data_IF_184793552694
#
_entry.id   IF_184793552694
#
_cell.length_a   1.000
_cell.length_b   1.000
_cell.length_c   1.000
_cell.angle_alpha   90.00
_cell.angle_beta   90.00
_cell.angle_gamma   90.00
#
_symmetry.space_group_name_H-M   'P 1'
#
loop_
_entity.id
_entity.type
_entity.pdbx_description
1 polymer ?
#
# COMPACT_ATOMS: atom_id res chain seq x y z
N UNK A 1 3.75 -18.40 5.15
CA UNK A 1 4.22 -17.50 4.90
C UNK A 1 3.46 -16.54 4.89
N UNK A 2 3.93 -15.20 5.52
CA UNK A 2 3.00 -14.05 5.72
C UNK A 2 3.58 -13.28 4.25
N UNK A 3 2.46 -12.53 3.83
CA UNK A 3 3.01 -11.37 3.00
C UNK A 3 3.40 -10.10 3.31
N UNK A 4 4.55 -10.33 2.38
CA UNK A 4 5.64 -8.88 3.10
C UNK A 4 4.97 -7.21 2.84
N UNK A 5 5.43 -6.67 3.78
CA UNK A 5 4.82 -5.23 3.87
C UNK A 5 5.76 -4.39 2.55
N UNK A 6 4.00 -4.11 1.74
CA UNK A 6 4.68 -2.72 0.76
C UNK A 6 5.15 -1.72 1.12
N UNK A 7 5.62 -1.66 2.24
CA UNK A 7 6.34 -0.40 3.04
C UNK A 7 7.63 -0.31 2.93
N UNK A 8 7.96 1.09 2.02
CA UNK A 8 9.16 1.56 1.88
C UNK A 8 9.92 2.41 2.46
N UNK A 9 9.15 2.39 3.79
CA UNK A 9 9.76 3.18 4.70
C UNK A 9 9.78 4.96 4.34
N UNK A 10 8.65 5.04 3.68
CA UNK A 10 8.39 6.23 3.57
C UNK A 10 6.83 6.35 4.32
N UNK A 11 6.50 6.80 5.75
CA UNK A 11 5.24 7.79 5.98
C UNK A 11 4.69 8.18 6.07
N UNK A 12 4.69 9.07 4.74
CA UNK A 12 3.60 10.51 4.39
C UNK A 12 2.33 10.16 3.89
N UNK A 13 1.46 10.86 3.89
CA UNK A 13 0.09 10.88 4.01
C UNK A 13 -0.02 12.08 3.04
N UNK A 14 -1.27 11.54 2.16
CA UNK A 14 -1.27 11.93 1.42
C UNK A 14 -2.65 13.00 1.62
N UNK A 15 -3.05 14.27 1.96
CA UNK A 15 -4.40 14.64 2.14
C UNK A 15 -5.53 15.15 1.47
N UNK A 16 -5.41 14.68 0.03
CA UNK A 16 -6.24 14.74 -0.94
C UNK A 16 -7.46 13.17 -1.06
N UNK A 17 -5.96 12.09 -0.90
CA UNK A 17 -6.97 10.95 -0.85
C UNK A 17 -6.54 10.07 0.34
N UNK A 18 -6.15 10.39 1.26
CA UNK A 18 -6.12 9.44 2.73
C UNK A 18 -4.92 8.58 2.80
N UNK A 19 -3.90 8.28 1.69
CA UNK A 19 -3.51 7.51 1.17
C UNK A 19 -1.92 7.77 1.38
N UNK A 20 -1.17 6.35 1.77
CA UNK A 20 0.34 6.91 1.74
C UNK A 20 0.97 6.60 0.62
N UNK A 21 1.71 8.22 0.59
CA UNK A 21 2.20 8.34 -0.90
C UNK A 21 3.35 7.04 -1.12
N UNK A 22 4.00 6.01 -0.40
CA UNK A 22 4.96 5.84 0.12
C UNK A 22 4.39 3.95 -0.59
N UNK A 23 3.42 3.59 0.40
CA UNK A 23 2.82 2.55 -0.08
C UNK A 23 1.08 2.39 -0.31
N UNK A 24 0.44 3.25 -0.44
CA UNK A 24 -0.71 3.52 -0.98
C UNK A 24 -1.85 2.78 -0.09
N UNK A 25 -1.24 2.33 1.21
CA UNK A 25 -2.38 2.09 2.24
C UNK A 25 -2.87 3.41 3.03
N UNK A 26 -4.11 2.82 3.64
CA UNK A 26 -4.74 3.96 4.53
C UNK A 26 -4.21 3.80 5.61
N UNK A 27 -4.37 4.95 6.88
CA UNK A 27 -3.78 4.55 7.94
C UNK A 27 -4.82 3.34 9.15
N UNK A 28 -5.40 3.20 8.81
CA UNK A 28 -6.02 2.04 9.35
C UNK A 28 -5.59 0.70 9.05
N UNK A 29 -5.21 0.68 7.46
CA UNK A 29 -4.61 -0.44 6.81
C UNK A 29 -2.70 -1.12 7.94
N UNK A 30 -2.51 0.19 7.80
CA UNK A 30 -1.27 0.09 8.79
C UNK A 30 -1.14 0.12 9.77
N UNK A 31 -2.06 0.40 10.80
CA UNK A 31 -2.29 0.46 11.99
C UNK A 31 -2.85 -1.03 12.38
N UNK A 32 -3.44 -1.60 11.92
CA UNK A 32 -3.91 -3.36 11.86
C UNK A 32 -2.97 -4.12 11.14
N UNK A 33 -1.91 -3.75 10.28
CA UNK A 33 -1.13 -4.63 9.23
C UNK A 33 -0.93 -5.72 10.33
N UNK A 34 0.18 -5.96 11.53
CA UNK A 34 1.05 -6.29 12.53
C UNK A 34 -0.65 -7.23 13.04
N UNK A 35 -1.63 -7.07 12.94
CA UNK A 35 -2.89 -7.97 13.83
C UNK A 35 -3.31 -8.54 12.71
N UNK A 36 -3.63 -8.07 11.46
CA UNK A 36 -4.21 -8.68 10.17
C UNK A 36 -3.43 -10.13 9.73
N UNK A 37 -4.45 -10.67 9.17
CA UNK A 37 -4.31 -12.25 9.11
C UNK A 37 -3.78 -12.15 7.65
N UNK A 38 -2.66 -13.44 7.47
CA UNK A 38 -2.46 -13.32 5.80
C UNK A 38 -3.24 -13.25 4.45
N UNK A 39 -4.94 -13.53 4.97
CA UNK A 39 -5.48 -13.78 3.72
C UNK A 39 -6.08 -12.07 3.80
N UNK A 40 -6.51 -11.05 5.32
CA UNK A 40 -6.50 -9.47 5.28
C UNK A 40 -5.21 -8.74 4.09
N UNK A 41 -3.74 -9.45 4.79
CA UNK A 41 -2.92 -8.59 4.17
C UNK A 41 -2.72 -8.87 2.80
N UNK A 42 -3.16 -9.84 2.20
CA UNK A 42 -3.48 -10.44 0.63
C UNK A 42 -4.68 -9.36 0.13
N UNK A 43 -6.00 -9.41 0.84
CA UNK A 43 -7.12 -7.67 0.50
C UNK A 43 -6.41 -6.85 0.17
N UNK A 44 -5.53 -6.27 1.45
CA UNK A 44 -5.12 -5.00 1.29
C UNK A 44 -4.10 -4.62 0.53
N UNK A 45 -3.25 -5.77 0.01
CA UNK A 45 -1.81 -5.64 -0.81
C UNK A 45 -2.90 -5.45 -2.51
N UNK A 46 -3.91 -6.42 -2.81
CA UNK A 46 -4.57 -6.49 -4.00
C UNK A 46 -5.72 -4.95 -4.11
N UNK A 47 -5.98 -4.49 -3.16
CA UNK A 47 -6.63 -3.03 -3.21
C UNK A 47 -5.63 -2.24 -3.34
N UNK A 48 -4.27 -1.91 -2.87
CA UNK A 48 -3.30 -1.08 -3.59
C UNK A 48 -2.98 -1.02 -4.53
N UNK A 49 -3.04 -2.40 -5.08
CA UNK A 49 -2.78 -2.38 -6.97
C UNK A 49 -3.25 -1.75 -7.47
N UNK A 50 -4.36 -1.98 -6.90
CA UNK A 50 -5.62 -1.31 -7.70
C UNK A 50 -5.98 0.37 -7.20
N UNK A 51 -5.54 0.47 -6.39
CA UNK A 51 -4.73 2.01 -6.33
C UNK A 51 -4.08 2.50 -6.70
N UNK A 52 -2.88 1.90 -6.65
CA UNK A 52 -1.61 1.76 -7.94
C UNK A 52 -2.23 1.92 -9.23
N UNK A 53 -3.25 1.64 -10.04
CA UNK A 53 -3.26 1.52 -11.42
C UNK A 53 -4.62 2.25 -11.71
N UNK A 54 -5.33 2.86 -10.40
CA UNK A 54 -6.47 3.97 -10.62
C UNK A 54 -5.73 5.53 -10.59
N UNK A 55 -4.72 5.36 -9.87
CA UNK A 55 -3.91 6.46 -9.26
C UNK A 55 -2.84 6.90 -10.29
N UNK A 56 -3.06 7.09 -11.98
CA UNK A 56 -2.65 7.46 -13.26
C UNK A 56 -1.43 8.01 -12.81
N UNK A 57 -0.50 8.20 -11.98
CA UNK A 57 0.71 8.77 -11.87
C UNK A 57 1.80 7.07 -11.47
N UNK A 58 2.22 7.30 -12.26
CA UNK A 58 3.39 5.86 -12.77
C UNK A 58 3.93 5.75 -11.93
N UNK A 59 4.68 5.34 -10.97
CA UNK A 59 5.66 5.04 -9.67
C UNK A 59 6.81 4.51 -10.28
N UNK A 60 7.69 5.66 -10.47
CA UNK A 60 8.82 5.34 -12.10
C UNK A 60 10.12 4.35 -11.61
N UNK A 61 9.89 3.58 -10.12
CA UNK A 61 10.59 2.64 -9.71
C UNK A 61 10.05 1.11 -10.00
N UNK A 62 8.91 0.69 -10.96
CA UNK A 62 8.38 -0.66 -10.81
C UNK A 62 8.88 -0.91 -12.17
N UNK A 63 8.69 -0.02 -13.04
CA UNK A 63 8.99 -0.28 -14.51
C UNK A 63 10.81 -0.84 -14.71
N UNK A 64 11.74 -1.03 -14.04
CA UNK A 64 12.90 -1.20 -14.32
C UNK A 64 12.82 -2.55 -13.64
N UNK A 65 12.80 -3.63 -14.23
CA UNK A 65 12.85 -5.05 -14.05
C UNK A 65 13.52 -5.69 -15.66
#
# INVERSE_FOLDING_TARGET
MSPASPCINVCRMDAATGWCEGCLRTLDEIARWGRASDDDKRRILAAVAERRATAAVPHPREAAA
#
